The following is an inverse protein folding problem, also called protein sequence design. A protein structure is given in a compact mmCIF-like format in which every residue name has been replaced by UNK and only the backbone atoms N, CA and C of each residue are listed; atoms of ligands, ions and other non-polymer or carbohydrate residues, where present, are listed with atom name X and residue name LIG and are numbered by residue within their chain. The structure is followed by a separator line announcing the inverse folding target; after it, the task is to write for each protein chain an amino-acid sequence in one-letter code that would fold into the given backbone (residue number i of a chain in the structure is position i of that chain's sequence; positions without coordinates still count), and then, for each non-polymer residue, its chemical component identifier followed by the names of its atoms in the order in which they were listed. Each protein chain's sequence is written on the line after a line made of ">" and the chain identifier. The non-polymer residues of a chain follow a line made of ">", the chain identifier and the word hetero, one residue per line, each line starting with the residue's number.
data_IF_468870570897
#
_entry.id   IF_468870570897
#
_cell.length_a   1.000
_cell.length_b   1.000
_cell.length_c   1.000
_cell.angle_alpha   90.00
_cell.angle_beta   90.00
_cell.angle_gamma   90.00
#
_symmetry.space_group_name_H-M   'P 1'
#
loop_
_entity.id
_entity.type
_entity.pdbx_description
1 polymer ?
#
# COMPACT_ATOMS: atom_id res chain seq x y z
N UNK A 1 32.98 2.57 12.98
CA UNK A 1 32.76 2.99 12.02
C UNK A 1 31.21 2.61 11.22
N UNK A 2 30.70 4.14 10.31
CA UNK A 2 29.44 3.68 10.40
C UNK A 2 29.71 3.12 9.15
N UNK A 3 28.90 1.65 8.81
CA UNK A 3 28.46 1.46 7.52
C UNK A 3 27.56 2.24 7.04
N UNK A 4 27.71 2.82 5.69
CA UNK A 4 27.00 3.57 5.03
C UNK A 4 26.04 2.37 4.35
N UNK A 5 24.63 2.13 4.83
CA UNK A 5 23.87 1.00 4.11
C UNK A 5 23.19 2.54 2.67
N UNK A 6 23.86 2.13 1.33
CA UNK A 6 23.45 2.65 0.58
C UNK A 6 21.55 2.37 0.36
N UNK A 7 20.86 3.41 -0.10
CA UNK A 7 19.31 3.36 -0.81
C UNK A 7 19.37 2.51 -1.12
N UNK A 8 18.48 1.49 -1.14
CA UNK A 8 17.82 0.40 -2.60
C UNK A 8 16.53 0.63 -2.79
N UNK A 9 16.09 1.29 -4.07
CA UNK A 9 15.31 1.27 -4.74
C UNK A 9 14.23 0.46 -4.54
N UNK A 10 12.83 0.67 -4.07
CA UNK A 10 11.71 -0.90 -3.85
C UNK A 10 11.28 -0.39 -5.11
N UNK A 11 10.71 -1.75 -5.67
CA UNK A 11 9.91 -2.08 -6.78
C UNK A 11 8.50 -2.14 -6.49
N UNK A 12 7.92 -1.33 -6.79
CA UNK A 12 6.37 -1.26 -6.40
C UNK A 12 5.32 -1.11 -7.45
N UNK A 13 4.26 -1.90 -7.12
CA UNK A 13 3.11 -1.87 -7.99
C UNK A 13 2.11 -0.70 -7.37
N UNK A 14 0.76 0.02 -8.08
CA UNK A 14 -0.03 0.96 -7.44
C UNK A 14 -1.52 0.02 -8.32
N UNK A 15 -2.16 0.26 -6.97
CA UNK A 15 -3.41 -0.71 -7.53
C UNK A 15 -4.15 0.95 -7.22
N UNK A 16 -5.50 1.11 -8.32
CA UNK A 16 -6.61 1.66 -7.56
C UNK A 16 -7.72 0.56 -8.04
N UNK A 17 -8.76 0.78 -6.60
CA UNK A 17 -9.57 0.00 -7.19
C UNK A 17 -10.95 1.07 -6.37
N UNK A 18 -11.36 0.51 -7.42
CA UNK A 18 -13.18 1.90 -8.03
C UNK A 18 -13.48 1.50 -9.56
N UNK A 19 -15.07 1.42 -9.28
CA UNK A 19 -15.89 1.51 -10.29
C UNK A 19 -16.14 2.40 -11.40
N UNK A 20 -15.27 3.82 -10.96
CA UNK A 20 -15.78 4.67 -11.63
C UNK A 20 -14.35 5.39 -12.24
N UNK A 21 -13.30 5.37 -11.60
CA UNK A 21 -12.15 5.50 -12.04
C UNK A 21 -11.48 5.03 -13.12
N UNK A 22 -10.65 5.77 -13.80
CA UNK A 22 -9.53 5.31 -14.96
C UNK A 22 -8.50 6.18 -15.10
N UNK A 23 -7.48 6.17 -16.22
CA UNK A 23 -6.47 6.68 -15.51
C UNK A 23 -6.29 8.19 -15.63
N UNK A 24 -7.29 8.87 -15.93
CA UNK A 24 -7.69 10.59 -16.45
C UNK A 24 -7.91 11.14 -15.26
N UNK A 25 -8.69 10.20 -14.41
CA UNK A 25 -9.31 11.29 -12.72
C UNK A 25 -9.21 10.17 -12.02
N UNK A 26 -7.93 9.48 -11.73
CA UNK A 26 -7.10 9.16 -10.60
C UNK A 26 -6.54 9.34 -9.96
N UNK A 27 -7.08 10.72 -9.26
CA UNK A 27 -6.17 11.44 -8.68
C UNK A 27 -5.36 10.52 -7.61
N UNK A 28 -5.77 9.81 -6.61
CA UNK A 28 -5.47 8.68 -5.47
C UNK A 28 -4.24 8.29 -6.39
N UNK A 29 -4.43 7.28 -7.00
CA UNK A 29 -3.16 6.96 -8.05
C UNK A 29 -1.97 7.51 -8.20
N UNK A 30 -2.42 8.91 -8.96
CA UNK A 30 -1.15 9.83 -9.41
C UNK A 30 -0.78 10.09 -8.20
N UNK A 31 -1.24 10.64 -7.05
CA UNK A 31 -0.62 10.64 -6.07
C UNK A 31 0.08 9.73 -4.88
N UNK A 32 -0.09 8.39 -5.51
CA UNK A 32 0.92 7.49 -5.33
C UNK A 32 2.14 7.08 -6.19
N UNK A 33 1.70 7.34 -7.34
CA UNK A 33 2.96 7.29 -8.46
C UNK A 33 3.78 7.93 -8.17
N UNK A 34 3.42 9.50 -8.08
CA UNK A 34 4.22 10.75 -7.37
C UNK A 34 5.26 10.44 -6.50
N UNK A 35 4.28 9.90 -5.03
CA UNK A 35 5.29 9.72 -4.10
C UNK A 35 6.34 8.99 -4.33
N UNK A 36 5.80 7.61 -4.73
CA UNK A 36 7.20 6.93 -5.30
C UNK A 36 7.99 7.35 -5.37
N UNK A 37 7.92 7.61 -6.94
CA UNK A 37 9.05 8.06 -8.11
C UNK A 37 9.88 9.56 -7.42
N UNK A 38 9.16 10.13 -6.44
CA UNK A 38 9.64 11.41 -5.85
C UNK A 38 11.01 10.97 -4.62
N UNK A 39 10.34 9.71 -4.21
CA UNK A 39 11.43 9.17 -2.91
C UNK A 39 12.24 7.74 -4.13
N UNK A 40 12.46 8.22 -5.19
CA UNK A 40 13.95 7.32 -5.53
C UNK A 40 13.45 5.89 -5.71
N UNK A 41 12.23 5.34 -5.65
CA UNK A 41 11.62 3.76 -5.97
C UNK A 41 10.78 3.84 -7.01
N UNK A 42 10.48 2.40 -7.23
CA UNK A 42 10.18 2.35 -9.00
C UNK A 42 8.73 1.55 -8.69
N UNK A 43 7.97 2.24 -9.86
CA UNK A 43 6.52 1.80 -10.37
C UNK A 43 7.00 0.58 -11.05
N UNK A 44 6.75 -0.26 -11.15
CA UNK A 44 7.06 -1.51 -11.95
C UNK A 44 5.54 -1.86 -12.66
N UNK A 45 4.25 -1.42 -11.96
CA UNK A 45 2.59 -1.78 -12.87
C UNK A 45 1.85 -0.81 -11.89
N UNK A 46 0.94 -0.09 -12.50
CA UNK A 46 -0.24 0.92 -12.49
C UNK A 46 -1.27 0.36 -12.82
N UNK A 47 -2.71 -0.16 -12.14
CA UNK A 47 -3.24 -0.93 -12.31
C UNK A 47 -4.63 -0.40 -11.93
N UNK A 48 -5.69 -0.25 -12.47
CA UNK A 48 -7.17 -0.02 -11.90
C UNK A 48 -8.20 -1.37 -11.78
N UNK A 49 -9.12 -1.59 -11.00
CA UNK A 49 -9.57 -2.54 -11.35
C UNK A 49 -10.68 -2.10 -10.25
N UNK A 50 -11.87 -2.86 -10.34
CA UNK A 50 -13.07 -2.28 -10.22
C UNK A 50 -13.73 -3.05 -8.93
N UNK A 51 -14.58 -2.47 -7.93
CA UNK A 51 -15.09 -3.11 -6.44
C UNK A 51 -15.45 -4.36 -7.07
N UNK A 52 -15.13 -5.73 -7.12
CA UNK A 52 -15.31 -7.24 -7.62
C UNK A 52 -14.08 -7.53 -6.73
N UNK A 53 -15.00 -8.64 -6.36
CA UNK A 53 -14.00 -9.72 -5.19
C UNK A 53 -13.01 -10.58 -6.51
N UNK A 54 -13.34 -11.20 -7.33
CA UNK A 54 -12.70 -11.88 -8.29
C UNK A 54 -11.67 -11.37 -8.73
N UNK A 55 -11.87 -10.42 -9.36
CA UNK A 55 -11.19 -9.28 -10.36
C UNK A 55 -9.79 -8.69 -9.61
N UNK A 56 -10.11 -8.14 -8.08
CA UNK A 56 -8.82 -8.25 -7.09
C UNK A 56 -8.26 -9.16 -6.92
N UNK A 57 -8.60 -9.47 -6.72
CA UNK A 57 -8.46 -11.40 -6.09
C UNK A 57 -7.54 -11.91 -7.24
N UNK A 58 -7.48 -11.82 -8.62
CA UNK A 58 -7.31 -12.18 -9.44
C UNK A 58 -6.04 -11.33 -10.15
N UNK A 59 -6.02 -9.95 -10.16
CA UNK A 59 -5.02 -9.08 -10.02
C UNK A 59 -3.96 -9.33 -9.42
N UNK A 60 -4.32 -9.08 -7.87
CA UNK A 60 -3.43 -9.19 -6.38
C UNK A 60 -2.57 -10.54 -6.95
N UNK A 61 -3.27 -12.03 -7.28
CA UNK A 61 -2.42 -13.08 -7.22
C UNK A 61 -1.24 -12.70 -8.71
N UNK A 62 -1.90 -12.26 -9.27
CA UNK A 62 -0.77 -12.22 -10.48
C UNK A 62 0.18 -10.89 -10.22
N UNK A 63 0.22 -10.16 -9.34
CA UNK A 63 0.88 -9.43 -9.05
C UNK A 63 1.94 -10.24 -7.70
N UNK A 64 1.15 -10.78 -6.93
CA UNK A 64 1.97 -11.26 -5.95
C UNK A 64 3.13 -12.30 -6.70
N UNK A 65 2.74 -12.99 -7.67
CA UNK A 65 3.45 -13.86 -8.04
C UNK A 65 4.77 -13.47 -9.43
N UNK A 66 4.23 -12.12 -9.28
CA UNK A 66 5.92 -11.38 -10.10
C UNK A 66 6.61 -10.75 -9.19
N UNK A 67 7.64 -11.80 -9.17
CA UNK A 67 8.72 -11.70 -8.40
C UNK A 67 9.45 -10.65 -8.11
N UNK A 68 9.06 -9.87 -9.43
CA UNK A 68 9.87 -8.06 -9.55
C UNK A 68 9.01 -7.36 -8.19
N UNK A 69 7.96 -7.43 -8.06
CA UNK A 69 7.25 -6.35 -7.39
C UNK A 69 7.67 -6.66 -5.67
N UNK A 70 8.31 -5.83 -4.75
CA UNK A 70 8.44 -6.37 -3.52
C UNK A 70 7.03 -5.84 -2.71
N UNK A 71 6.61 -4.32 -2.87
CA UNK A 71 5.11 -4.29 -2.63
C UNK A 71 3.94 -3.63 -3.51
N UNK A 72 3.01 -4.08 -3.09
CA UNK A 72 1.84 -3.44 -3.62
C UNK A 72 1.12 -2.41 -2.54
N UNK A 73 0.42 -0.88 -3.37
CA UNK A 73 0.02 -0.67 -2.73
C UNK A 73 -1.38 -0.07 -3.18
N UNK A 74 -2.32 -0.37 -2.52
CA UNK A 74 -3.89 0.37 -3.13
C UNK A 74 -4.50 1.44 -2.67
N UNK A 75 -5.24 1.96 -3.51
CA UNK A 75 -6.24 2.43 -2.89
C UNK A 75 -7.49 2.62 -3.09
N UNK A 76 -8.78 2.39 -2.42
CA UNK A 76 -10.21 2.45 -2.46
C UNK A 76 -10.38 1.14 -2.29
N UNK A 77 -11.80 0.79 -2.01
CA UNK A 77 -12.61 -0.01 -1.42
C UNK A 77 -12.50 -0.71 -0.15
N UNK A 78 -11.90 0.56 1.03
CA UNK A 78 -11.98 0.17 2.20
C UNK A 78 -12.91 0.68 3.39
N UNK A 79 -13.99 1.18 2.56
CA UNK A 79 -15.11 1.65 3.26
C UNK A 79 -15.65 0.98 3.95
N UNK A 80 -17.49 1.22 4.48
CA UNK A 80 -18.62 0.37 4.74
C UNK A 80 -19.48 -0.10 3.94
N UNK A 81 -19.35 0.56 2.47
CA UNK A 81 -20.78 0.13 1.88
C UNK A 81 -20.52 -1.45 1.30
N UNK A 82 -21.57 -1.69 0.74
CA UNK A 82 -21.18 -2.89 0.16
C UNK A 82 -20.75 -2.96 -0.91
N UNK A 83 -20.18 -2.48 -2.02
CA UNK A 83 -19.64 -2.24 -2.84
C UNK A 83 -18.00 -2.03 -2.02
N UNK A 84 -17.28 -1.89 -1.04
CA UNK A 84 -16.31 -1.99 0.22
C UNK A 84 -15.79 -3.29 0.00
N UNK A 85 -14.78 -3.90 -0.76
CA UNK A 85 -14.75 -5.08 -0.46
C UNK A 85 -13.09 -5.34 -0.45
N UNK A 86 -12.63 -4.55 -0.21
CA UNK A 86 -10.81 -4.85 -0.17
C UNK A 86 -10.37 -5.33 0.94
N UNK A 87 -10.89 -5.05 2.21
CA UNK A 87 -10.55 -5.99 3.32
C UNK A 87 -10.88 -7.56 3.34
N UNK A 88 -11.75 -7.63 2.61
CA UNK A 88 -12.11 -9.26 2.43
C UNK A 88 -11.44 -9.79 1.66
N UNK A 89 -11.21 -9.17 0.39
CA UNK A 89 -10.54 -9.94 -0.50
C UNK A 89 -8.93 -9.98 -0.22
N UNK A 90 -8.45 -8.96 0.60
CA UNK A 90 -6.83 -9.24 1.26
C UNK A 90 -6.78 -10.22 2.35
N UNK A 91 -7.49 -10.25 3.24
CA UNK A 91 -7.86 -11.32 4.48
C UNK A 91 -7.72 -13.02 3.71
N UNK A 92 -8.00 -12.79 2.26
CA UNK A 92 -7.83 -14.74 1.37
C UNK A 92 -6.39 -14.55 1.01
N UNK A 93 -5.65 -13.37 0.52
CA UNK A 93 -4.74 -13.24 -0.13
C UNK A 93 -3.17 -13.16 1.19
N UNK A 94 -3.75 -12.81 2.68
CA UNK A 94 -2.58 -12.15 3.25
C UNK A 94 -2.31 -13.64 4.32
N UNK A 95 -0.72 -14.04 3.93
CA UNK A 95 0.06 -14.70 5.17
C UNK A 95 -0.07 -14.48 6.43
N UNK A 96 0.39 -13.30 6.64
CA UNK A 96 0.08 -12.46 8.10
C UNK A 96 -0.44 -11.38 7.39
N UNK A 97 -0.97 -10.66 8.54
CA UNK A 97 -1.48 -9.49 8.60
C UNK A 97 -0.80 -8.64 9.56
N UNK A 98 -0.60 -7.52 9.04
CA UNK A 98 0.08 -6.26 9.95
C UNK A 98 -0.55 -5.60 10.26
N UNK A 99 -1.06 -5.07 11.63
CA UNK A 99 -2.44 -4.78 12.56
C UNK A 99 -2.06 -3.26 12.80
N UNK A 100 -0.65 -3.27 13.22
CA UNK A 100 -0.15 -2.40 13.37
C UNK A 100 -0.07 -0.86 12.56
N UNK A 101 -0.47 -1.21 11.18
CA UNK A 101 -0.57 -0.32 9.73
C UNK A 101 -1.73 0.41 10.16
N UNK A 102 -2.95 -0.56 10.15
CA UNK A 102 -4.04 0.10 10.21
C UNK A 102 -4.29 0.87 10.94
N UNK A 103 -3.88 0.16 12.45
CA UNK A 103 -4.29 1.02 14.11
C UNK A 103 -3.33 2.57 13.97
N UNK A 104 -2.45 2.59 13.45
CA UNK A 104 -1.22 3.78 13.12
C UNK A 104 -1.85 4.80 12.12
N UNK A 105 -2.16 4.26 10.83
CA UNK A 105 -3.36 4.90 9.80
C UNK A 105 -4.86 5.69 10.59
N UNK A 106 -5.43 4.72 11.03
CA UNK A 106 -6.59 5.93 11.54
C UNK A 106 -6.09 6.60 12.79
N UNK A 107 -5.06 5.75 13.87
CA UNK A 107 -4.77 6.82 14.44
C UNK A 107 -4.16 8.48 14.47
N UNK A 108 -3.28 8.01 13.01
CA UNK A 108 -3.05 9.37 12.26
C UNK A 108 -4.02 10.25 11.54
N UNK A 109 -5.48 9.23 11.26
CA UNK A 109 -5.81 10.15 10.88
C UNK A 109 -7.15 11.12 12.13
N UNK A 110 -7.39 10.51 12.83
CA UNK A 110 -8.06 11.00 14.13
C UNK A 110 -7.94 12.61 14.04
N UNK A 111 -6.38 13.01 13.90
CA UNK A 111 -5.95 14.65 14.24
C UNK A 111 -6.91 15.09 13.28
N UNK A 112 -7.53 14.91 12.17
CA UNK A 112 -8.29 15.56 10.91
C UNK A 112 -9.26 15.14 10.88
N UNK A 113 -9.83 14.23 11.02
CA UNK A 113 -10.82 13.43 11.15
C UNK A 113 -12.16 13.41 12.12
N UNK A 114 -11.50 13.26 13.02
CA UNK A 114 -11.93 12.68 14.58
C UNK A 114 -12.49 11.33 14.54
N UNK A 115 -13.47 11.05 15.63
CA UNK A 115 -14.08 9.89 15.35
C UNK A 115 -14.55 9.38 14.30
N UNK A 116 -14.42 10.10 13.21
CA UNK A 116 -14.71 9.00 11.43
C UNK A 116 -13.86 8.21 11.19
N UNK A 117 -12.54 8.29 11.70
CA UNK A 117 -11.38 7.85 11.90
C UNK A 117 -11.76 5.89 11.47
N UNK A 118 -12.09 6.00 12.90
CA UNK A 118 -12.77 4.44 13.16
C UNK A 118 -13.88 3.33 12.08
N UNK A 119 -14.37 4.06 10.81
CA UNK A 119 -14.84 3.56 9.97
C UNK A 119 -13.76 3.50 9.02
N UNK A 120 -12.46 3.55 8.84
CA UNK A 120 -11.50 3.45 7.76
C UNK A 120 -10.97 1.95 8.00
N UNK A 121 -11.11 1.47 7.31
CA UNK A 121 -10.46 -0.22 7.32
C UNK A 121 -9.51 -0.47 6.38
N UNK A 122 -8.24 0.47 6.24
CA UNK A 122 -7.08 0.51 6.13
C UNK A 122 -6.61 -0.56 6.63
N UNK A 123 -5.42 -1.33 5.69
CA UNK A 123 -5.08 -2.72 6.42
C UNK A 123 -3.87 -3.15 5.26
N UNK A 124 -2.85 -4.09 6.16
CA UNK A 124 -1.18 -4.48 5.51
C UNK A 124 -1.54 -5.66 5.91
N UNK A 125 -0.77 -6.53 4.73
CA UNK A 125 -0.04 -7.79 5.12
C UNK A 125 1.13 -8.30 4.45
N UNK A 126 1.12 -9.35 4.04
CA UNK A 126 2.70 -10.00 3.50
C UNK A 126 1.63 -11.16 2.79
N UNK A 127 1.83 -11.38 1.66
CA UNK A 127 1.59 -12.80 1.39
C UNK A 127 2.57 -13.26 0.45
N UNK A 128 2.76 -14.01 0.51
CA UNK A 128 4.07 -14.71 0.04
C UNK A 128 5.87 -13.94 -0.47
N UNK A 129 5.73 -13.50 0.60
CA UNK A 129 7.27 -12.16 0.41
C UNK A 129 6.95 -10.86 0.01
N UNK A 130 5.71 -10.59 -0.85
CA UNK A 130 5.37 -9.61 -1.16
C UNK A 130 4.35 -8.39 0.23
N UNK A 131 4.75 -7.39 0.31
CA UNK A 131 4.12 -6.54 1.40
C UNK A 131 2.92 -5.73 0.69
N UNK A 132 1.79 -5.75 1.20
CA UNK A 132 0.52 -5.44 0.58
C UNK A 132 0.21 -4.60 1.48
N UNK A 133 0.05 -2.90 1.46
CA UNK A 133 -0.40 -2.11 2.16
C UNK A 133 -1.80 -1.24 1.18
N UNK A 134 -3.45 -1.22 2.11
CA UNK A 134 -4.69 -1.04 1.36
C UNK A 134 -5.03 0.62 1.83
N UNK A 135 -4.76 1.26 1.40
CA UNK A 135 -5.11 2.89 1.76
C UNK A 135 -6.88 3.25 1.03
N UNK A 136 -6.98 4.09 2.08
CA UNK A 136 -8.71 4.69 1.34
C UNK A 136 -8.57 5.85 0.03
N UNK A 137 -9.66 5.80 -0.59
CA UNK A 137 -9.78 5.97 -1.96
C UNK A 137 -9.53 7.52 -2.16
N UNK A 138 -9.20 8.15 -1.13
CA UNK A 138 -8.85 9.33 -1.19
C UNK A 138 -7.54 9.75 -1.39
N UNK A 139 -7.47 11.21 -2.51
CA UNK A 139 -5.76 11.84 -2.46
C UNK A 139 -5.33 12.11 -0.97
N UNK A 140 -5.79 13.06 -0.24
CA UNK A 140 -5.81 13.12 0.91
C UNK A 140 -5.11 11.77 2.18
N UNK A 141 -5.89 10.76 1.55
CA UNK A 141 -5.62 9.39 2.83
C UNK A 141 -4.13 9.12 2.28
N UNK A 142 -3.84 8.83 0.95
CA UNK A 142 -2.94 8.44 0.02
C UNK A 142 -1.32 9.22 0.08
N UNK A 143 -1.97 10.61 0.51
CA UNK A 143 -0.51 11.44 0.96
C UNK A 143 -0.49 11.48 2.59
N UNK A 144 -1.22 11.01 3.37
CA UNK A 144 -0.96 10.79 4.35
C UNK A 144 -0.53 9.51 4.91
N UNK A 145 -0.92 8.86 4.11
CA UNK A 145 -0.39 7.17 4.30
C UNK A 145 1.08 6.99 3.32
N UNK A 146 1.47 7.95 2.72
CA UNK A 146 2.79 7.61 2.43
C UNK A 146 3.83 8.76 3.21
N UNK A 147 3.31 9.75 3.60
CA UNK A 147 4.13 10.67 3.85
C UNK A 147 4.42 10.24 5.65
N UNK A 148 3.87 9.90 6.22
CA UNK A 148 3.44 9.64 7.61
C UNK A 148 4.20 8.28 8.17
N UNK A 149 3.76 7.19 6.95
CA UNK A 149 4.43 6.00 7.64
C UNK A 149 5.22 5.25 6.77
N UNK A 150 4.52 4.84 5.01
CA UNK A 150 5.00 4.11 4.41
C UNK A 150 6.55 4.34 3.60
N UNK A 151 6.71 5.89 3.19
CA UNK A 151 7.91 6.44 3.34
C UNK A 151 9.22 6.32 4.44
N UNK A 152 8.85 5.74 5.57
CA UNK A 152 9.96 5.76 6.30
C UNK A 152 9.75 4.25 6.85
N UNK A 153 8.70 3.25 5.62
CA UNK A 153 8.94 1.55 6.11
C UNK A 153 9.87 0.73 5.37
N UNK A 154 10.01 1.79 3.80
CA UNK A 154 10.56 1.61 2.68
C UNK A 154 11.61 1.99 2.38
N UNK A 155 12.28 2.66 3.59
CA UNK A 155 13.78 2.91 3.40
C UNK A 155 13.91 2.00 3.77
N UNK A 156 15.25 1.34 3.60
CA UNK A 156 16.18 0.69 4.18
C UNK A 156 17.17 0.84 4.81
N UNK A 157 17.73 2.03 5.05
CA UNK A 157 18.62 2.84 5.28
C UNK A 157 18.25 2.66 6.65
N UNK A 158 19.39 2.75 7.66
CA UNK A 158 18.93 2.71 9.32
C UNK A 158 18.69 3.93 9.48
N UNK A 159 17.44 4.63 10.28
CA UNK A 159 17.27 5.25 10.75
C UNK A 159 16.73 4.61 12.35
N UNK A 160 17.20 4.60 12.97
CA UNK A 160 16.99 3.08 14.33
C UNK A 160 15.78 2.91 14.22
N UNK A 161 15.68 0.95 14.29
CA UNK A 161 14.45 0.20 14.86
C UNK A 161 13.55 0.53 13.50
N UNK A 162 13.20 1.14 12.49
CA UNK A 162 11.62 1.86 11.47
C UNK A 162 11.81 1.43 10.12
N UNK A 163 12.20 0.16 10.03
CA UNK A 163 12.00 -0.53 8.34
C UNK A 163 11.81 -1.27 8.50
N UNK A 164 10.64 -1.70 7.49
CA UNK A 164 10.23 -3.25 7.35
C UNK A 164 11.77 -4.15 6.51
N UNK A 165 11.39 -5.47 7.45
CA UNK A 165 12.44 -6.92 6.20
C UNK A 165 11.79 -7.07 5.05
N UNK A 166 12.56 -6.52 3.85
CA UNK A 166 11.48 -6.86 2.57
C UNK A 166 12.48 -8.07 2.61
N UNK A 167 11.74 -9.39 1.88
CA UNK A 167 12.13 -10.31 1.70
C UNK A 167 12.66 -10.23 0.68
N UNK A 168 13.79 -9.42 0.15
CA UNK A 168 14.05 -8.82 -1.27
C UNK A 168 14.91 -10.21 -1.87
N UNK A 169 14.76 -10.47 -3.12
CA UNK A 169 16.08 -10.85 -3.93
C UNK A 169 17.38 -10.63 -3.80
N UNK A 170 17.18 -9.43 -2.79
CA UNK A 170 18.77 -8.62 -3.26
C UNK A 170 19.44 -8.61 -1.67
N UNK A 171 19.08 -9.68 -0.64
CA UNK A 171 19.57 -10.39 0.28
C UNK A 171 20.60 -11.78 -0.39
N UNK A 172 21.24 -11.28 -1.20
CA UNK A 172 22.78 -12.23 -1.98
C UNK A 172 23.65 -11.50 -1.89
#
# INVERSE_FOLDING_TARGET
>A
MSTHINFIPINIAVVTISDTRVFDNDKSGDVLEKRVLESNHKIISREIVKDDFDKISQLFQNLIKNKKIDVIISTGGTGLTGRDITPEVMKTLFDKTIDGFGEMFRWLSYSKIGTSALQSRALAGVSNGTYIFCLPGSPSACRDGWDQILIHQLDIRPVSYTHLTLPTSHNV
#
